data_IF_574790256989
#
_entry.id   IF_574790256989
#
_cell.length_a   1.000
_cell.length_b   1.000
_cell.length_c   1.000
_cell.angle_alpha   90.00
_cell.angle_beta   90.00
_cell.angle_gamma   90.00
#
_symmetry.space_group_name_H-M   'P 1'
#
loop_
_entity.id
_entity.type
_entity.pdbx_description
1 polymer ?
#
# COMPACT_ATOMS: atom_id res chain seq x y z
N UNK A 1 1.07 -14.43 24.87
CA UNK A 1 1.41 -13.41 23.35
C UNK A 1 0.26 -13.67 22.43
N UNK A 2 -0.04 -14.93 22.16
CA UNK A 2 -0.79 -15.43 21.12
C UNK A 2 -2.20 -14.84 20.99
N UNK A 3 -2.63 -14.19 22.17
CA UNK A 3 -4.28 -12.98 21.88
C UNK A 3 -3.68 -11.50 21.24
N UNK A 4 -2.65 -11.01 21.36
CA UNK A 4 -2.04 -9.60 20.95
C UNK A 4 -1.99 -9.66 19.70
N UNK A 5 -1.33 -10.61 18.99
CA UNK A 5 -1.09 -10.60 17.28
C UNK A 5 -2.89 -9.95 16.36
N UNK A 6 -3.62 -11.18 16.57
CA UNK A 6 -5.01 -10.85 15.76
C UNK A 6 -5.26 -9.16 16.02
N UNK A 7 -5.10 -9.10 17.53
CA UNK A 7 -6.07 -7.09 17.37
C UNK A 7 -4.70 -6.50 17.14
N UNK A 8 -3.39 -6.49 16.90
CA UNK A 8 -2.02 -5.66 16.15
C UNK A 8 -2.62 -5.83 14.51
N UNK A 9 -3.01 -7.19 14.45
CA UNK A 9 -3.13 -7.02 12.59
C UNK A 9 -4.40 -6.27 12.39
N UNK A 10 -5.20 -6.41 13.40
CA UNK A 10 -6.40 -5.69 13.23
C UNK A 10 -6.13 -3.66 12.99
N UNK A 11 -5.21 -3.41 13.95
CA UNK A 11 -4.90 -2.56 14.73
C UNK A 11 -4.05 -1.80 13.08
N UNK A 12 -3.39 -2.09 12.61
CA UNK A 12 -2.40 -2.13 11.51
C UNK A 12 -3.27 -1.39 10.43
N UNK A 13 -4.48 -2.89 10.06
CA UNK A 13 -5.44 -2.71 8.87
C UNK A 13 -6.54 -1.59 8.92
N UNK A 14 -6.64 -0.94 10.22
CA UNK A 14 -7.14 0.25 10.69
C UNK A 14 -6.56 1.46 10.55
N UNK A 15 -5.50 1.74 10.29
CA UNK A 15 -4.43 2.57 10.14
C UNK A 15 -4.33 3.01 8.79
N UNK A 16 -3.96 1.93 8.19
CA UNK A 16 -4.53 2.08 6.66
C UNK A 16 -5.90 2.08 5.78
N UNK A 17 -6.51 3.26 5.12
CA UNK A 17 -7.51 2.42 4.31
C UNK A 17 -7.60 3.40 3.12
N UNK A 18 -7.73 1.98 2.51
CA UNK A 18 -7.70 2.02 0.77
C UNK A 18 -9.34 1.93 0.41
N UNK A 19 -9.44 3.27 -0.34
CA UNK A 19 -11.12 3.56 -0.72
C UNK A 19 -10.88 3.73 -2.53
N UNK A 20 -12.00 3.15 -3.05
CA UNK A 20 -12.61 2.63 -4.14
C UNK A 20 -13.44 4.38 -4.58
N UNK A 21 -13.17 4.80 -5.52
CA UNK A 21 -14.21 5.64 -6.38
C UNK A 21 -14.40 5.45 -8.10
N UNK A 22 -15.20 4.67 -7.93
CA UNK A 22 -15.61 4.22 -9.61
C UNK A 22 -16.15 5.06 -10.75
N UNK A 23 -16.91 6.28 -9.96
CA UNK A 23 -16.85 7.36 -10.73
C UNK A 23 -16.16 8.12 -11.32
N UNK A 24 -14.91 8.48 -10.73
CA UNK A 24 -13.48 9.66 -11.28
C UNK A 24 -12.75 8.60 -11.50
N UNK A 25 -13.06 6.99 -11.29
CA UNK A 25 -11.44 6.06 -11.53
C UNK A 25 -10.80 6.56 -10.48
N UNK A 26 -10.86 6.59 -9.09
CA UNK A 26 -9.92 7.08 -7.90
C UNK A 26 -9.66 6.10 -6.78
N UNK A 27 -8.19 5.92 -6.90
CA UNK A 27 -7.89 5.06 -5.67
C UNK A 27 -7.46 6.14 -4.48
N UNK A 28 -8.04 6.43 -3.12
CA UNK A 28 -7.60 6.95 -2.13
C UNK A 28 -6.81 6.19 -0.97
N UNK A 29 -5.54 6.59 -0.92
CA UNK A 29 -5.16 5.73 0.41
C UNK A 29 -5.10 6.76 1.62
N UNK A 30 -5.34 6.54 2.75
CA UNK A 30 -5.65 7.81 4.12
C UNK A 30 -5.08 6.80 4.72
N UNK A 31 -4.17 7.66 5.45
CA UNK A 31 -3.15 7.11 6.96
C UNK A 31 -4.10 7.81 7.99
N UNK A 32 -3.87 7.43 9.07
CA UNK A 32 -4.90 7.68 10.09
C UNK A 32 -3.65 7.87 11.46
N UNK A 33 -3.61 8.96 11.82
CA UNK A 33 -3.33 9.08 13.35
C UNK A 33 -2.01 10.41 12.54
N UNK A 34 -0.79 10.80 13.46
CA UNK A 34 0.45 11.35 12.81
C UNK A 34 1.36 10.42 12.67
N UNK A 35 1.71 10.72 11.37
CA UNK A 35 3.04 10.28 10.91
C UNK A 35 4.08 11.17 10.71
N UNK A 36 5.56 10.88 11.54
CA UNK A 36 6.28 11.76 11.90
C UNK A 36 7.39 11.85 10.46
N UNK A 37 7.03 12.47 9.25
CA UNK A 37 7.94 12.45 8.37
C UNK A 37 7.33 12.22 6.81
N UNK A 38 8.07 12.77 5.89
CA UNK A 38 7.48 12.42 4.65
C UNK A 38 6.44 11.11 4.31
N UNK A 39 5.04 11.12 4.04
CA UNK A 39 4.12 10.14 3.76
C UNK A 39 4.66 9.34 2.66
N UNK A 40 4.98 9.69 1.66
CA UNK A 40 5.08 9.15 0.30
C UNK A 40 5.86 9.75 -0.68
N UNK A 41 6.22 9.61 -1.42
CA UNK A 41 6.76 10.79 -2.90
C UNK A 41 5.90 10.10 -4.02
N UNK A 42 5.75 10.56 -4.76
CA UNK A 42 4.73 10.32 -5.94
C UNK A 42 5.00 9.73 -6.50
N UNK A 43 6.61 9.84 -6.66
CA UNK A 43 7.28 8.84 -7.90
C UNK A 43 7.86 7.65 -7.65
N UNK A 44 7.18 6.92 -6.08
CA UNK A 44 7.79 5.98 -5.20
C UNK A 44 6.18 4.95 -6.01
N UNK A 45 5.32 5.84 -6.00
CA UNK A 45 4.11 4.64 -6.23
C UNK A 45 4.31 3.83 -7.11
N UNK A 46 4.54 4.22 -8.64
CA UNK A 46 4.70 3.55 -9.62
C UNK A 46 5.89 2.51 -9.55
N UNK A 47 6.96 2.71 -8.97
CA UNK A 47 8.15 1.92 -8.51
C UNK A 47 7.55 0.58 -7.08
N UNK A 48 6.66 1.10 -6.30
CA UNK A 48 6.11 0.11 -5.68
C UNK A 48 5.46 -0.90 -6.55
N UNK A 49 4.73 -0.20 -7.51
CA UNK A 49 3.41 -1.37 -7.96
C UNK A 49 4.24 -1.83 -8.92
N UNK A 50 5.79 -1.91 -9.53
CA UNK A 50 6.32 -2.68 -9.90
C UNK A 50 7.04 -3.88 -9.39
N UNK A 51 8.19 -3.31 -8.31
CA UNK A 51 8.70 -3.66 -8.02
C UNK A 51 7.77 -5.25 -6.50
N UNK A 52 7.13 -4.77 -6.29
CA UNK A 52 6.41 -5.45 -4.90
C UNK A 52 4.77 -5.79 -5.87
N UNK A 53 4.12 -5.26 -6.13
CA UNK A 53 2.91 -5.62 -6.63
C UNK A 53 2.62 -6.75 -7.96
N UNK A 54 4.16 -6.65 -8.86
CA UNK A 54 4.09 -7.25 -10.05
C UNK A 54 3.53 -6.55 -10.99
N UNK A 55 3.29 -5.52 -11.24
CA UNK A 55 3.10 -4.46 -12.50
C UNK A 55 3.80 -4.47 -13.56
N UNK A 56 3.94 -5.01 -14.92
CA UNK A 56 4.53 -5.36 -16.06
C UNK A 56 4.94 -4.11 -16.81
N UNK A 57 3.78 -3.71 -17.19
CA UNK A 57 3.62 -2.65 -18.03
C UNK A 57 3.48 -0.93 -17.38
N UNK A 58 3.72 -0.27 -18.11
CA UNK A 58 3.78 1.53 -17.84
C UNK A 58 1.99 1.84 -18.43
N UNK A 59 1.24 2.22 -17.27
CA UNK A 59 0.32 2.73 -16.98
C UNK A 59 0.04 4.30 -16.31
N UNK A 60 -0.46 4.89 -17.52
CA UNK A 60 -1.07 6.60 -17.28
C UNK A 60 -1.90 6.76 -16.28
N UNK A 61 -1.40 7.48 -15.30
CA UNK A 61 -1.67 7.35 -13.53
C UNK A 61 -1.28 8.83 -13.05
N UNK A 62 -2.37 9.86 -12.83
CA UNK A 62 -2.10 11.09 -12.26
C UNK A 62 -1.81 10.78 -10.49
N UNK A 63 -0.90 11.16 -9.55
CA UNK A 63 -0.75 10.79 -8.17
C UNK A 63 -0.91 12.17 -7.60
N UNK A 64 -1.86 12.35 -6.71
CA UNK A 64 -1.88 13.65 -5.56
C UNK A 64 -1.40 13.37 -4.24
N UNK A 65 -1.22 14.15 -3.90
CA UNK A 65 -0.61 13.89 -2.44
C UNK A 65 -1.06 14.95 -1.61
N UNK A 66 -1.61 15.10 -0.46
CA UNK A 66 -2.14 15.51 0.33
C UNK A 66 -1.94 15.36 1.55
N UNK A 67 -0.63 16.30 2.07
CA UNK A 67 0.57 15.44 2.95
C UNK A 67 -0.41 15.69 4.63
N UNK A 68 -1.16 17.40 4.63
CA UNK A 68 -1.65 17.78 5.21
C UNK A 68 -2.72 16.21 6.00
N UNK A 69 -3.58 15.96 5.10
CA UNK A 69 -4.36 15.35 5.28
C UNK A 69 -4.27 13.28 5.22
N UNK A 70 -3.08 13.33 5.23
CA UNK A 70 -1.94 12.13 4.76
C UNK A 70 -3.23 11.27 3.68
N UNK A 71 -3.06 11.82 2.50
CA UNK A 71 -3.89 11.11 1.79
C UNK A 71 -3.03 11.08 0.32
N UNK A 72 -3.33 10.26 -0.41
CA UNK A 72 -2.97 9.85 -1.98
C UNK A 72 -3.83 9.45 -2.45
N UNK A 73 -4.09 10.16 -4.28
CA UNK A 73 -4.94 9.76 -4.45
C UNK A 73 -4.27 9.56 -5.81
N UNK A 74 -4.75 8.15 -6.75
CA UNK A 74 -4.25 8.10 -7.63
C UNK A 74 -5.48 7.48 -8.33
N UNK A 75 -5.29 8.43 -9.49
CA UNK A 75 -6.68 8.65 -10.94
C UNK A 75 -5.70 7.61 -12.01
N UNK A 76 -6.69 7.14 -12.45
CA UNK A 76 -6.42 6.20 -13.48
C UNK A 76 -7.35 6.63 -14.65
N UNK A 77 -7.05 6.42 -16.18
CA UNK A 77 -7.81 6.95 -17.38
C UNK A 77 -8.61 5.79 -17.97
N UNK A 78 -8.82 4.36 -17.53
CA UNK A 78 -9.74 3.58 -17.86
C UNK A 78 -10.10 2.38 -16.48
N UNK A 79 -11.27 1.79 -16.69
CA UNK A 79 -12.06 0.74 -15.80
C UNK A 79 -10.88 -0.09 -15.45
N UNK A 80 -10.33 -0.72 -16.27
CA UNK A 80 -9.31 -2.09 -16.38
C UNK A 80 -8.45 -1.39 -15.53
N UNK A 81 -7.57 -0.42 -15.73
CA UNK A 81 -6.52 -0.27 -15.12
C UNK A 81 -6.45 -0.19 -13.95
N UNK A 82 -8.14 0.58 -13.51
CA UNK A 82 -8.72 0.90 -12.16
C UNK A 82 -8.59 -0.43 -11.50
N UNK A 83 -9.33 -1.25 -12.02
CA UNK A 83 -9.55 -2.76 -11.59
C UNK A 83 -7.86 -3.48 -10.68
N UNK A 84 -7.17 -3.07 -12.01
CA UNK A 84 -5.70 -3.85 -11.47
C UNK A 84 -5.19 -3.08 -10.78
N UNK A 85 -4.85 -1.73 -10.87
CA UNK A 85 -4.09 -1.36 -9.68
C UNK A 85 -5.06 -1.33 -8.35
N UNK A 86 -5.96 -1.21 -7.66
CA UNK A 86 -6.44 -1.49 -7.11
C UNK A 86 -6.59 -2.62 -6.03
N UNK A 87 -6.76 -3.42 -7.18
CA UNK A 87 -6.29 -5.21 -7.03
C UNK A 87 -5.05 -5.55 -6.35
N UNK A 88 -3.56 -4.63 -7.22
CA UNK A 88 -2.00 -4.88 -6.68
C UNK A 88 -2.22 -4.01 -5.12
N UNK A 89 -3.05 -3.07 -4.96
CA UNK A 89 -2.38 -2.28 -3.93
C UNK A 89 -3.42 -3.18 -2.60
N UNK A 90 -4.42 -3.44 -2.78
CA UNK A 90 -5.46 -4.18 -1.31
C UNK A 90 -4.12 -5.25 -1.63
N UNK A 91 -3.69 -6.35 -2.37
CA UNK A 91 -2.70 -7.65 -2.32
C UNK A 91 -1.90 -6.99 -1.51
N UNK A 92 -0.84 -5.92 -2.25
CA UNK A 92 0.33 -5.51 -1.02
C UNK A 92 0.30 -5.13 0.34
N UNK A 93 -1.13 -4.51 1.07
CA UNK A 93 -0.79 -3.80 1.62
C UNK A 93 -1.48 -5.11 3.10
N UNK A 94 -2.26 -6.27 2.68
CA UNK A 94 -2.49 -7.46 3.25
C UNK A 94 -1.09 -8.42 3.41
N UNK A 95 -0.57 -8.63 2.02
CA UNK A 95 1.07 -9.22 2.25
C UNK A 95 1.86 -8.47 3.40
N UNK A 96 2.11 -6.91 3.17
CA UNK A 96 2.87 -6.12 4.26
C UNK A 96 2.35 -6.16 5.74
N UNK A 97 0.98 -6.60 6.32
CA UNK A 97 0.36 -6.54 7.42
C UNK A 97 0.89 -8.23 7.27
N UNK A 98 0.54 -9.25 6.73
CA UNK A 98 0.71 -10.49 7.22
C UNK A 98 2.25 -10.83 7.48
N UNK A 99 3.29 -9.92 6.84
CA UNK A 99 4.86 -10.01 6.92
C UNK A 99 5.03 -9.65 8.24
N UNK A 100 4.38 -8.10 8.79
CA UNK A 100 4.77 -7.87 9.94
C UNK A 100 4.21 -8.81 11.37
N UNK A 101 3.22 -9.23 10.63
CA UNK A 101 2.30 -10.43 11.68
C UNK A 101 3.38 -11.18 12.27
N UNK A 102 3.88 -12.12 10.86
CA UNK A 102 4.72 -12.87 11.43
C UNK A 102 6.41 -12.71 11.84
N UNK A 103 6.90 -11.41 11.05
CA UNK A 103 8.40 -10.83 12.12
C UNK A 103 8.01 -10.53 13.67
N UNK A 104 6.51 -10.59 13.89
CA UNK A 104 6.20 -10.33 15.66
C UNK A 104 6.11 -11.46 15.57
N UNK A 105 6.11 -12.77 15.11
CA UNK A 105 6.10 -13.97 15.97
C UNK A 105 7.95 -14.74 16.23
N UNK A 106 8.41 -13.68 15.33
CA UNK A 106 10.22 -14.26 15.04
C UNK A 106 10.35 -14.55 14.17
N UNK A 107 9.40 -14.88 12.96
CA UNK A 107 9.74 -15.42 11.76
C UNK A 107 10.58 -14.45 11.23
N UNK A 108 11.32 -14.18 10.96
CA UNK A 108 12.53 -13.17 10.25
C UNK A 108 13.01 -13.90 8.81
N UNK A 109 12.56 -15.10 7.95
CA UNK A 109 12.34 -15.74 7.17
C UNK A 109 11.87 -15.05 5.86
N UNK A 110 10.57 -14.56 6.37
CA UNK A 110 9.34 -13.78 5.27
C UNK A 110 10.24 -12.68 4.72
N UNK A 111 10.95 -12.09 4.89
CA UNK A 111 11.63 -11.13 4.82
C UNK A 111 12.62 -11.24 3.73
N UNK A 112 13.13 -12.11 3.56
CA UNK A 112 14.54 -12.56 3.19
C UNK A 112 14.44 -12.30 1.83
N UNK A 113 12.90 -12.64 1.30
CA UNK A 113 12.99 -12.63 -0.68
C UNK A 113 12.23 -11.29 -0.60
N UNK A 114 12.40 -10.31 0.50
CA UNK A 114 11.90 -9.07 -0.26
C UNK A 114 13.16 -8.43 -1.20
N UNK A 115 12.78 -8.19 -2.85
CA UNK A 115 13.71 -7.40 -3.08
C UNK A 115 14.57 -6.50 -2.64
N UNK A 116 15.96 -6.55 -2.60
CA UNK A 116 16.96 -5.24 -1.53
C UNK A 116 16.76 -4.34 -2.76
N UNK A 117 17.00 -2.88 -2.33
CA UNK A 117 16.61 -1.76 -2.98
C UNK A 117 17.64 -1.30 -2.51
N UNK A 118 18.83 -1.85 -2.95
CA UNK A 118 20.09 -1.14 -2.95
C UNK A 118 20.25 -0.43 -4.43
N UNK A 119 20.91 1.10 -4.12
CA UNK A 119 20.57 1.79 -5.26
C UNK A 119 21.69 1.85 -6.24
#
# INVERSE_FOLDING_TARGET
MEGLLPIMKEKFKQKIEIKEDKENLTITLNVKGDIFGKFLYPDEIPIILKLYGGLKEDLQMEIKINEKEQEVDIILENEDDFKKIYSIMKSLWENAVDMLAELLKGNYEIIKDVPNIDK
#
